data_IF_506931378557
#
_entry.id   IF_506931378557
#
_cell.length_a   1.000
_cell.length_b   1.000
_cell.length_c   1.000
_cell.angle_alpha   90.00
_cell.angle_beta   90.00
_cell.angle_gamma   90.00
#
_symmetry.space_group_name_H-M   'P 1'
#
loop_
_entity.id
_entity.type
_entity.pdbx_description
1 polymer ?
#
# COMPACT_ATOMS: atom_id res chain seq x y z
N UNK A 1 -33.74 8.50 15.28
CA UNK A 1 -32.54 7.72 15.82
C UNK A 1 -31.26 8.44 15.32
N UNK A 2 -30.32 8.93 15.97
CA UNK A 2 -29.38 9.90 15.66
C UNK A 2 -28.24 9.49 15.24
N UNK A 3 -28.02 9.31 14.32
CA UNK A 3 -26.74 8.96 13.25
C UNK A 3 -25.36 9.33 13.39
N UNK A 4 -25.32 10.38 14.91
CA UNK A 4 -24.04 10.97 15.53
C UNK A 4 -23.65 9.66 16.34
N UNK A 5 -24.74 8.85 17.00
CA UNK A 5 -24.13 7.90 18.13
C UNK A 5 -23.15 6.38 17.29
N UNK A 6 -23.12 6.64 16.04
CA UNK A 6 -22.74 5.29 15.52
C UNK A 6 -21.40 6.10 15.01
N UNK A 7 -20.80 7.20 15.00
CA UNK A 7 -19.69 7.77 14.79
C UNK A 7 -18.05 7.34 15.60
N UNK A 8 -18.16 6.79 16.45
CA UNK A 8 -17.29 5.96 17.21
C UNK A 8 -16.25 6.45 17.75
N UNK A 9 -16.59 7.89 18.08
CA UNK A 9 -15.69 8.43 19.25
C UNK A 9 -16.20 9.21 20.36
N UNK A 10 -16.24 8.53 21.41
CA UNK A 10 -17.13 9.22 22.77
C UNK A 10 -15.78 10.02 22.96
N UNK A 11 -16.45 11.44 23.48
CA UNK A 11 -15.64 13.05 23.85
C UNK A 11 -15.09 12.62 25.03
N UNK A 12 -15.21 11.85 26.10
CA UNK A 12 -14.10 11.08 27.37
C UNK A 12 -12.90 10.66 26.19
N UNK A 13 -13.32 9.68 25.09
CA UNK A 13 -12.00 8.72 24.54
C UNK A 13 -11.34 10.18 23.25
N UNK A 14 -12.06 10.69 23.06
CA UNK A 14 -11.21 12.12 21.87
C UNK A 14 -10.35 12.74 22.90
N UNK A 15 -10.90 13.14 24.25
CA UNK A 15 -10.00 13.79 25.55
C UNK A 15 -8.79 12.80 25.82
N UNK A 16 -8.90 11.50 26.01
CA UNK A 16 -7.76 10.61 26.74
C UNK A 16 -6.99 10.72 25.87
N UNK A 17 -6.97 10.65 24.06
CA UNK A 17 -6.06 10.32 23.38
C UNK A 17 -5.46 12.00 23.05
N UNK A 18 -6.36 13.01 23.07
CA UNK A 18 -5.56 13.79 22.92
C UNK A 18 -4.34 14.32 24.55
N UNK A 19 -4.54 13.71 25.76
CA UNK A 19 -3.49 13.95 26.33
C UNK A 19 -2.69 12.54 26.02
N UNK A 20 -3.30 11.66 25.77
CA UNK A 20 -2.04 10.84 25.58
C UNK A 20 -1.08 11.16 24.62
N UNK A 21 -1.47 11.71 23.29
CA UNK A 21 -0.72 12.15 22.47
C UNK A 21 0.56 13.31 22.55
N UNK A 22 -0.08 14.20 23.48
CA UNK A 22 1.19 15.18 24.14
C UNK A 22 1.92 14.57 25.45
N UNK A 23 1.60 13.27 26.27
CA UNK A 23 2.38 12.75 27.29
C UNK A 23 3.64 12.20 27.22
N UNK A 24 4.44 12.71 27.21
CA UNK A 24 6.01 12.07 26.88
C UNK A 24 6.40 11.03 28.00
N UNK A 25 6.97 10.38 26.89
CA UNK A 25 7.55 8.91 27.71
C UNK A 25 8.30 9.17 28.84
N UNK A 26 7.92 9.02 29.94
CA UNK A 26 9.14 9.54 31.05
C UNK A 26 10.49 8.26 31.69
N UNK A 27 9.81 7.15 30.99
CA UNK A 27 10.86 6.10 31.11
C UNK A 27 10.35 5.24 30.70
N UNK A 28 11.40 3.90 30.13
CA UNK A 28 11.63 2.59 29.02
C UNK A 28 12.18 1.83 30.51
N UNK A 29 11.11 0.34 29.83
CA UNK A 29 11.93 -1.07 30.95
C UNK A 29 12.53 -1.54 29.75
N UNK A 30 13.55 -1.93 30.51
CA UNK A 30 15.21 -2.69 29.68
C UNK A 30 14.40 -4.06 29.63
N UNK A 31 15.08 -5.07 29.04
CA UNK A 31 14.52 -6.32 28.73
C UNK A 31 15.38 -7.63 29.95
N UNK A 32 16.23 -6.64 30.79
CA UNK A 32 16.94 -6.82 31.89
C UNK A 32 15.41 -6.85 33.29
N UNK A 33 14.71 -6.08 32.58
CA UNK A 33 13.99 -5.85 33.84
C UNK A 33 13.98 -4.07 34.48
N UNK A 34 15.24 -3.58 34.29
CA UNK A 34 15.78 -2.66 34.80
C UNK A 34 14.73 -1.40 34.17
N UNK A 35 13.96 -0.33 34.87
CA UNK A 35 13.54 0.74 34.22
C UNK A 35 14.66 1.79 34.38
N UNK A 36 14.69 2.34 33.29
CA UNK A 36 15.48 3.54 32.79
C UNK A 36 14.16 5.02 32.25
N UNK A 37 14.77 6.39 32.99
CA UNK A 37 14.34 7.23 32.57
C UNK A 37 15.67 8.78 31.99
N UNK A 38 16.53 7.73 31.91
CA UNK A 38 18.07 9.04 31.34
C UNK A 38 17.35 9.38 29.81
N UNK A 39 17.16 10.20 29.09
CA UNK A 39 17.33 10.29 27.62
C UNK A 39 18.28 9.15 27.19
N UNK A 40 19.69 9.38 26.91
CA UNK A 40 20.50 8.42 26.29
C UNK A 40 20.37 7.26 26.49
N UNK A 41 20.09 6.32 27.56
CA UNK A 41 19.68 5.34 28.07
C UNK A 41 18.24 4.76 27.45
N UNK A 42 17.37 5.38 27.35
CA UNK A 42 16.21 5.14 26.67
C UNK A 42 16.46 5.23 24.73
N UNK A 43 17.06 5.95 24.48
CA UNK A 43 17.76 5.80 23.06
C UNK A 43 18.46 4.69 23.03
N UNK A 44 19.19 4.35 23.57
CA UNK A 44 19.86 2.95 23.67
C UNK A 44 19.08 2.01 23.25
N UNK A 45 18.08 1.43 24.01
CA UNK A 45 17.04 0.79 24.52
C UNK A 45 16.14 0.33 23.06
N UNK A 46 15.87 1.99 22.80
CA UNK A 46 14.82 1.64 21.31
C UNK A 46 15.64 1.37 20.63
N UNK A 47 17.19 1.57 20.34
CA UNK A 47 18.15 1.32 19.32
C UNK A 47 18.30 -0.05 19.27
N UNK A 48 18.56 -0.76 20.47
CA UNK A 48 18.91 -1.95 20.66
C UNK A 48 17.43 -2.83 19.65
N UNK A 49 16.26 -2.62 20.23
CA UNK A 49 15.37 -3.06 20.18
C UNK A 49 14.96 -3.11 18.82
N UNK A 50 15.19 -2.07 17.47
CA UNK A 50 15.27 -2.15 16.14
C UNK A 50 16.00 -2.70 15.64
N UNK A 51 17.35 -2.79 16.23
CA UNK A 51 18.32 -3.39 15.57
C UNK A 51 17.89 -4.78 15.13
N UNK A 52 17.73 -5.41 16.73
CA UNK A 52 17.35 -6.67 16.61
C UNK A 52 16.02 -6.83 15.95
N UNK A 53 14.89 -6.53 15.83
CA UNK A 53 13.73 -6.44 14.56
C UNK A 53 14.16 -6.48 13.11
N UNK A 54 15.36 -5.86 13.19
CA UNK A 54 15.51 -6.05 11.78
C UNK A 54 16.79 -6.19 11.66
N UNK A 55 17.70 -6.80 11.81
CA UNK A 55 18.45 -7.71 11.99
C UNK A 55 18.63 -9.05 12.30
N UNK A 56 17.02 -9.43 12.68
CA UNK A 56 16.57 -10.70 12.62
C UNK A 56 16.47 -10.84 11.04
N UNK A 57 17.23 -11.70 10.06
CA UNK A 57 17.14 -11.98 8.88
C UNK A 57 15.70 -13.32 9.24
N UNK A 58 14.42 -12.76 9.04
CA UNK A 58 12.97 -12.83 8.88
C UNK A 58 13.47 -13.89 7.73
N UNK A 59 13.69 -15.23 7.84
CA UNK A 59 13.56 -15.60 6.26
C UNK A 59 11.81 -15.35 5.89
N UNK A 60 12.23 -14.01 5.18
CA UNK A 60 11.04 -13.94 4.54
C UNK A 60 11.26 -15.26 3.75
N UNK A 61 10.23 -16.17 3.97
CA UNK A 61 9.65 -16.91 2.52
C UNK A 61 9.47 -16.01 1.07
N UNK A 62 10.52 -15.98 0.60
CA UNK A 62 10.80 -15.68 -0.62
C UNK A 62 9.39 -16.20 -1.24
N UNK A 63 8.24 -15.55 -1.23
CA UNK A 63 7.36 -15.89 -2.01
C UNK A 63 7.96 -16.14 -3.23
N UNK A 64 8.29 -17.54 -3.79
CA UNK A 64 8.10 -17.72 -5.01
C UNK A 64 7.21 -17.36 -5.82
N UNK A 65 7.01 -15.76 -6.05
CA UNK A 65 6.37 -15.96 -6.85
C UNK A 65 6.66 -16.43 -8.20
N UNK A 66 5.39 -17.62 -8.53
CA UNK A 66 5.56 -18.65 -9.25
C UNK A 66 5.99 -18.49 -10.57
N UNK A 67 7.05 -18.12 -11.35
CA UNK A 67 7.55 -17.91 -12.40
C UNK A 67 6.52 -18.63 -13.20
N UNK A 68 6.66 -20.14 -12.60
CA UNK A 68 5.66 -20.92 -13.54
C UNK A 68 3.83 -20.65 -13.50
N UNK A 69 3.58 -19.75 -14.23
CA UNK A 69 2.23 -19.92 -14.65
C UNK A 69 1.87 -18.86 -15.51
N UNK A 70 2.37 -17.76 -16.23
CA UNK A 70 1.70 -17.25 -17.39
C UNK A 70 2.43 -18.05 -18.57
N UNK A 71 1.72 -19.05 -18.67
CA UNK A 71 1.92 -19.92 -19.94
C UNK A 71 1.10 -18.92 -20.81
N UNK A 72 1.49 -18.34 -21.31
CA UNK A 72 0.89 -17.42 -22.61
C UNK A 72 0.51 -18.90 -23.65
N UNK A 73 -1.18 -18.35 -24.02
CA UNK A 73 -2.09 -19.72 -24.72
C UNK A 73 -1.33 -20.01 -25.40
N UNK A 74 -1.27 -20.67 -26.22
CA UNK A 74 -0.55 -21.35 -27.28
C UNK A 74 -1.71 -21.65 -28.32
N UNK A 75 -1.99 -19.56 -28.57
CA UNK A 75 -2.73 -19.67 -29.51
C UNK A 75 -2.01 -19.68 -30.86
N UNK A 76 -2.49 -20.41 -31.49
CA UNK A 76 -1.24 -20.66 -32.95
C UNK A 76 -1.56 -19.47 -33.36
N UNK A 77 -0.27 -19.06 -34.17
CA UNK A 77 -0.37 -18.67 -34.84
C UNK A 77 -1.04 -18.06 -35.83
N UNK A 78 -1.35 -19.71 -36.07
CA UNK A 78 -2.56 -19.27 -37.38
C UNK A 78 -3.81 -18.90 -37.30
N UNK A 79 -4.34 -19.39 -35.84
CA UNK A 79 -5.83 -18.81 -35.06
C UNK A 79 -5.79 -17.04 -34.53
N UNK A 80 -4.66 -16.46 -34.89
CA UNK A 80 -4.84 -15.05 -34.47
C UNK A 80 -4.68 -14.87 -36.13
N UNK A 81 -3.71 -15.06 -36.84
CA UNK A 81 -3.90 -14.98 -38.32
C UNK A 81 -5.00 -15.06 -38.74
N UNK A 82 -6.01 -15.99 -38.49
CA UNK A 82 -7.08 -16.36 -39.09
C UNK A 82 -7.70 -15.68 -38.86
N UNK A 83 -8.12 -15.25 -37.28
CA UNK A 83 -9.10 -13.92 -36.77
C UNK A 83 -9.00 -12.79 -36.88
N UNK A 84 -7.74 -12.00 -37.62
CA UNK A 84 -7.46 -10.69 -37.94
C UNK A 84 -7.81 -11.17 -39.51
N UNK A 85 -7.77 -11.73 -40.27
CA UNK A 85 -8.14 -11.78 -41.61
C UNK A 85 -9.64 -12.08 -41.93
N UNK A 86 -10.32 -12.98 -40.72
CA UNK A 86 -11.52 -13.23 -40.80
C UNK A 86 -12.84 -12.03 -40.27
N UNK A 87 -12.07 -11.27 -39.82
CA UNK A 87 -12.30 -9.61 -39.70
C UNK A 87 -13.16 -8.86 -40.76
N UNK A 88 -14.28 -8.52 -41.12
CA UNK A 88 -14.67 -7.67 -41.94
C UNK A 88 -13.73 -6.08 -41.81
N UNK A 89 -12.71 -5.46 -42.84
CA UNK A 89 -12.38 -4.42 -42.69
C UNK A 89 -13.49 -2.75 -42.23
N UNK A 90 -12.88 -2.72 -41.36
CA UNK A 90 -13.91 -1.34 -40.84
C UNK A 90 -14.73 -0.88 -39.73
N UNK A 91 -14.87 -1.77 -38.83
CA UNK A 91 -15.31 -1.42 -37.42
C UNK A 91 -14.57 -1.21 -36.48
N UNK A 92 -14.20 0.04 -36.65
CA UNK A 92 -13.54 1.13 -35.24
C UNK A 92 -14.80 0.82 -34.39
N UNK A 93 -14.21 0.88 -33.28
CA UNK A 93 -15.17 1.44 -32.12
C UNK A 93 -15.69 2.67 -32.49
N UNK A 94 -16.89 3.08 -32.34
CA UNK A 94 -17.47 4.24 -33.06
C UNK A 94 -16.86 4.99 -31.76
N UNK A 95 -16.04 6.11 -31.65
CA UNK A 95 -15.64 7.00 -30.72
C UNK A 95 -16.93 8.20 -31.11
N UNK A 96 -18.20 8.61 -30.02
CA UNK A 96 -18.72 9.74 -30.56
C UNK A 96 -18.18 10.56 -31.20
N UNK A 97 -18.65 11.03 -31.92
CA UNK A 97 -19.34 12.43 -33.12
C UNK A 97 -19.24 13.86 -31.72
N UNK A 98 -18.39 13.89 -30.99
CA UNK A 98 -17.77 15.21 -30.52
C UNK A 98 -16.84 15.79 -30.14
N UNK A 99 -16.11 16.46 -30.66
CA UNK A 99 -14.83 17.28 -29.93
C UNK A 99 -14.02 16.86 -31.59
N UNK A 100 -14.15 17.05 -32.45
CA UNK A 100 -13.60 17.87 -33.96
C UNK A 100 -13.88 19.46 -33.20
N UNK A 101 -12.47 20.29 -33.22
CA UNK A 101 -12.85 21.59 -33.26
C UNK A 101 -11.98 22.12 -32.26
N UNK A 102 -11.10 22.20 -32.39
CA UNK A 102 -9.71 23.51 -32.05
C UNK A 102 -8.43 22.71 -33.18
N UNK A 103 -7.99 23.96 -33.80
CA UNK A 103 -6.81 24.62 -34.21
C UNK A 103 -5.59 23.42 -34.34
N UNK A 104 -4.84 23.69 -35.27
CA UNK A 104 -3.76 23.64 -35.45
C UNK A 104 -2.92 24.44 -35.71
N UNK A 105 -2.44 24.98 -34.93
CA UNK A 105 -1.12 25.97 -35.27
C UNK A 105 0.04 25.80 -34.49
N UNK A 106 1.23 25.00 -35.11
CA UNK A 106 2.71 25.41 -34.31
C UNK A 106 3.24 26.13 -35.46
N UNK A 107 4.55 26.75 -35.30
CA UNK A 107 5.54 27.39 -36.04
C UNK A 107 5.91 26.77 -37.26
#
# INVERSE_FOLDING_TARGET
MDKAAEGGKSIRKARRNFANYKTKMTSLRRPDGTVTASRRAMEKVIYDFYSDLFDSHVYMPTCHLRQDGYVVPSVLPSEIRHAITSMRNGTAPVVPVAMQSAHFVEN
#
